data_IF_149641493595
#
_entry.id   IF_149641493595
#
_cell.length_a   1.000
_cell.length_b   1.000
_cell.length_c   1.000
_cell.angle_alpha   90.00
_cell.angle_beta   90.00
_cell.angle_gamma   90.00
#
_symmetry.space_group_name_H-M   'P 1'
#
loop_
_entity.id
_entity.type
_entity.pdbx_description
1 polymer ?
#
# COMPACT_ATOMS: atom_id res chain seq x y z
N UNK A 1 -14.44 13.29 -25.75
CA UNK A 1 -15.50 12.99 -25.15
C UNK A 1 -16.07 14.08 -24.32
N UNK A 2 -17.28 14.50 -23.37
CA UNK A 2 -18.01 15.09 -22.66
C UNK A 2 -18.45 13.92 -21.79
N UNK A 3 -17.88 14.83 -20.29
CA UNK A 3 -17.93 13.79 -18.56
C UNK A 3 -18.93 12.73 -18.70
N UNK A 4 -19.69 13.13 -18.97
CA UNK A 4 -20.91 12.20 -19.07
C UNK A 4 -21.00 10.62 -20.22
N UNK A 5 -20.00 10.78 -21.05
CA UNK A 5 -20.07 9.36 -21.90
C UNK A 5 -18.74 8.56 -20.92
N UNK A 6 -18.42 9.40 -20.08
CA UNK A 6 -17.30 8.21 -19.01
C UNK A 6 -17.97 8.03 -17.70
N UNK A 7 -19.28 6.85 -17.82
CA UNK A 7 -20.06 6.22 -17.02
C UNK A 7 -20.65 6.99 -15.94
N UNK A 8 -21.43 7.89 -16.96
CA UNK A 8 -22.17 9.32 -16.38
C UNK A 8 -21.55 10.07 -15.53
N UNK A 9 -20.23 10.17 -15.68
CA UNK A 9 -19.49 11.17 -14.81
C UNK A 9 -19.77 12.94 -15.02
N UNK A 10 -19.17 13.70 -13.68
CA UNK A 10 -19.24 15.13 -14.03
C UNK A 10 -18.35 15.52 -13.24
N UNK A 11 -18.46 16.82 -13.52
CA UNK A 11 -16.92 17.62 -12.76
C UNK A 11 -16.79 18.07 -11.36
N UNK A 12 -17.55 17.56 -10.35
CA UNK A 12 -17.57 17.51 -8.95
C UNK A 12 -16.73 16.85 -7.95
N UNK A 13 -15.63 16.33 -8.76
CA UNK A 13 -14.18 15.61 -7.61
C UNK A 13 -13.96 14.35 -8.80
N UNK A 14 -14.51 13.79 -9.74
CA UNK A 14 -14.43 13.07 -10.82
C UNK A 14 -12.76 12.82 -11.42
N UNK A 15 -12.51 11.70 -11.21
CA UNK A 15 -11.02 11.36 -12.08
C UNK A 15 -11.00 10.58 -13.32
N UNK A 16 -10.39 11.50 -14.32
CA UNK A 16 -10.31 10.35 -15.56
C UNK A 16 -8.70 9.91 -15.35
N UNK A 17 -9.02 8.77 -16.11
CA UNK A 17 -7.80 7.94 -16.01
C UNK A 17 -7.02 8.51 -17.61
N UNK A 18 -5.91 8.91 -18.06
CA UNK A 18 -6.01 9.79 -19.93
C UNK A 18 -4.20 8.91 -19.59
N UNK A 19 -4.52 8.39 -20.91
CA UNK A 19 -3.35 7.46 -21.74
C UNK A 19 -2.96 8.04 -23.02
N UNK A 20 -1.36 8.30 -23.38
CA UNK A 20 -1.32 9.03 -24.96
C UNK A 20 -0.59 7.84 -25.22
N UNK A 21 -0.46 6.44 -24.59
CA UNK A 21 0.35 5.43 -24.87
C UNK A 21 -0.12 4.78 -26.40
N UNK A 22 0.27 4.90 -27.31
CA UNK A 22 -0.96 4.04 -28.77
C UNK A 22 -0.90 2.28 -28.99
N UNK A 23 0.03 1.81 -27.66
CA UNK A 23 -0.38 0.58 -27.57
C UNK A 23 -1.31 0.18 -26.75
N UNK A 24 -1.90 1.25 -25.91
CA UNK A 24 -2.67 1.21 -24.70
C UNK A 24 -3.93 1.41 -25.61
N UNK A 25 -3.86 2.30 -26.32
CA UNK A 25 -5.18 2.94 -26.84
C UNK A 25 -5.79 1.80 -28.02
N UNK A 26 -7.70 1.68 -27.64
CA UNK A 26 -7.95 0.82 -27.99
C UNK A 26 -8.36 1.29 -29.76
N UNK A 27 -8.39 0.16 -30.73
CA UNK A 27 -8.14 0.72 -32.13
C UNK A 27 -9.67 0.26 -32.21
N UNK A 28 -10.94 -0.29 -31.76
CA UNK A 28 -12.16 0.58 -31.86
C UNK A 28 -12.82 1.17 -30.91
N UNK A 29 -13.76 2.31 -30.69
CA UNK A 29 -14.66 2.63 -30.12
C UNK A 29 -16.05 2.42 -30.19
N UNK A 30 -16.40 2.27 -28.96
CA UNK A 30 -18.19 2.03 -29.01
C UNK A 30 -18.39 3.30 -28.46
N UNK A 31 -19.97 3.52 -29.05
CA UNK A 31 -21.12 4.71 -28.50
C UNK A 31 -20.78 4.68 -27.08
N UNK A 32 -20.94 5.85 -26.38
CA UNK A 32 -21.62 5.83 -25.16
C UNK A 32 -23.15 5.47 -24.90
N UNK A 33 -22.93 4.56 -23.44
CA UNK A 33 -24.36 4.41 -22.93
C UNK A 33 -24.80 5.58 -22.93
N UNK A 34 -26.42 5.00 -22.76
CA UNK A 34 -27.35 6.80 -22.56
C UNK A 34 -27.78 6.50 -20.99
N UNK A 35 -27.15 7.22 -20.03
CA UNK A 35 -26.98 7.43 -19.23
C UNK A 35 -28.22 8.10 -18.71
N UNK A 36 -29.50 8.73 -19.12
CA UNK A 36 -30.64 9.22 -18.61
C UNK A 36 -31.34 8.90 -17.77
N UNK A 37 -31.07 9.44 -16.79
CA UNK A 37 -31.54 9.18 -15.45
C UNK A 37 -33.11 8.75 -15.46
N UNK A 38 -32.90 7.15 -14.61
CA UNK A 38 -34.56 6.97 -14.15
C UNK A 38 -35.18 8.23 -12.86
N UNK A 39 -36.35 8.43 -13.58
CA UNK A 39 -37.25 9.42 -12.67
C UNK A 39 -37.16 9.02 -10.92
N UNK A 40 -36.58 9.88 -10.34
CA UNK A 40 -36.61 9.94 -8.68
C UNK A 40 -37.97 9.74 -8.02
N UNK A 41 -38.19 8.47 -7.67
CA UNK A 41 -39.14 8.75 -6.41
C UNK A 41 -39.58 10.25 -5.82
N UNK A 42 -40.64 10.56 -5.77
CA UNK A 42 -41.61 11.61 -5.42
C UNK A 42 -42.19 11.50 -4.19
N UNK A 43 -41.92 11.73 -3.17
CA UNK A 43 -43.13 11.81 -1.59
C UNK A 43 -44.50 12.75 -2.19
N UNK A 44 -45.54 12.41 -1.83
CA UNK A 44 -46.76 13.13 -1.97
C UNK A 44 -45.99 14.17 -0.75
N UNK A 45 -45.39 14.04 0.36
CA UNK A 45 -45.71 14.64 1.56
C UNK A 45 -44.24 15.15 1.94
N UNK A 46 -44.06 16.00 3.02
CA UNK A 46 -42.95 16.28 3.29
C UNK A 46 -42.44 15.39 4.20
N UNK A 47 -40.60 15.32 4.03
CA UNK A 47 -40.04 13.89 4.38
C UNK A 47 -40.18 13.89 6.24
N UNK A 48 -41.00 12.92 6.44
CA UNK A 48 -40.62 12.18 8.18
C UNK A 48 -39.54 11.54 8.51
N UNK A 49 -39.19 11.10 9.80
CA UNK A 49 -37.99 10.22 10.27
C UNK A 49 -38.51 8.92 9.69
N UNK A 50 -39.78 8.43 9.83
CA UNK A 50 -40.38 7.47 9.37
C UNK A 50 -39.88 6.89 7.93
N UNK A 51 -39.71 8.01 7.18
CA UNK A 51 -39.27 7.83 5.87
C UNK A 51 -38.04 7.73 5.68
N UNK A 52 -37.30 8.53 6.41
CA UNK A 52 -36.00 7.71 6.42
C UNK A 52 -35.21 6.51 7.06
N UNK A 53 -36.20 6.28 8.72
CA UNK A 53 -35.70 4.40 8.86
C UNK A 53 -36.41 3.29 7.45
N UNK A 54 -37.12 3.97 7.01
CA UNK A 54 -37.46 2.89 5.79
C UNK A 54 -36.65 2.86 4.38
N UNK A 55 -36.59 3.81 4.18
CA UNK A 55 -35.31 4.23 3.50
C UNK A 55 -33.85 3.38 3.52
N UNK A 56 -33.66 3.70 5.51
CA UNK A 56 -32.22 3.04 5.31
C UNK A 56 -32.63 1.67 5.28
N UNK A 57 -33.42 0.93 5.95
CA UNK A 57 -33.79 -0.96 5.63
C UNK A 57 -33.83 -1.02 4.01
N UNK A 58 -34.38 -0.22 3.14
CA UNK A 58 -34.60 -0.09 1.61
C UNK A 58 -33.15 -0.24 1.39
N UNK A 59 -32.46 0.57 1.52
CA UNK A 59 -30.98 0.11 0.86
C UNK A 59 -30.59 -0.62 1.59
N UNK A 60 -30.30 -1.06 2.39
CA UNK A 60 -29.35 -2.45 3.00
C UNK A 60 -29.71 -3.48 2.32
N UNK A 61 -31.04 -3.77 1.67
CA UNK A 61 -31.60 -4.67 1.30
C UNK A 61 -31.49 -4.82 0.19
N UNK A 62 -31.45 -4.03 -1.14
CA UNK A 62 -31.08 -3.88 -2.37
C UNK A 62 -29.94 -3.14 -2.52
N UNK A 63 -29.04 -3.05 -1.73
CA UNK A 63 -27.77 -2.50 -2.30
C UNK A 63 -26.99 -4.22 -2.82
N UNK A 64 -27.33 -3.63 -4.15
CA UNK A 64 -26.99 -4.60 -5.81
C UNK A 64 -25.37 -4.06 -6.12
N UNK A 65 -25.04 -3.42 -5.89
CA UNK A 65 -23.99 -2.90 -6.91
C UNK A 65 -22.87 -4.21 -7.03
N UNK A 66 -22.30 -4.71 -5.90
CA UNK A 66 -21.28 -5.34 -5.53
C UNK A 66 -21.84 -7.17 -6.16
N UNK A 67 -22.90 -7.27 -6.44
CA UNK A 67 -23.66 -8.26 -7.29
C UNK A 67 -23.56 -8.08 -8.61
N UNK A 68 -23.63 -7.08 -9.50
CA UNK A 68 -23.91 -6.58 -10.87
C UNK A 68 -22.90 -6.46 -11.24
N UNK A 69 -21.68 -6.02 -10.42
CA UNK A 69 -20.02 -5.70 -10.96
C UNK A 69 -19.37 -7.08 -11.33
N UNK A 70 -19.88 -8.18 -10.06
CA UNK A 70 -19.28 -9.57 -9.70
C UNK A 70 -19.51 -10.40 -11.18
N UNK A 71 -20.66 -10.21 -11.41
CA UNK A 71 -21.74 -10.97 -12.26
C UNK A 71 -21.21 -10.25 -13.83
N UNK A 72 -21.14 -8.83 -13.90
CA UNK A 72 -20.76 -8.42 -15.28
C UNK A 72 -19.14 -8.93 -15.34
N UNK A 73 -18.40 -8.88 -14.40
CA UNK A 73 -16.63 -9.39 -14.64
C UNK A 73 -16.68 -10.81 -15.21
N UNK A 74 -17.88 -11.76 -14.62
CA UNK A 74 -17.93 -13.20 -14.59
C UNK A 74 -18.63 -13.64 -16.50
N UNK A 75 -19.55 -12.41 -17.03
CA UNK A 75 -20.08 -12.88 -18.09
C UNK A 75 -18.88 -12.31 -18.94
N UNK A 76 -18.22 -11.44 -18.79
CA UNK A 76 -17.50 -10.67 -19.38
C UNK A 76 -16.07 -11.63 -19.88
N UNK A 77 -15.40 -12.71 -19.20
CA UNK A 77 -14.54 -13.46 -19.24
C UNK A 77 -15.42 -14.81 -19.84
N UNK A 78 -16.65 -14.91 -19.79
CA UNK A 78 -17.06 -16.71 -20.31
C UNK A 78 -17.28 -15.97 -21.68
N UNK A 79 -18.29 -15.30 -21.67
CA UNK A 79 -18.51 -14.44 -22.96
C UNK A 79 -18.03 -14.55 -24.43
N UNK A 80 -18.09 -15.08 -25.46
CA UNK A 80 -17.61 -14.71 -26.51
C UNK A 80 -17.28 -13.24 -26.90
N UNK A 81 -18.22 -12.45 -26.55
CA UNK A 81 -17.95 -11.40 -26.98
C UNK A 81 -17.64 -10.19 -25.66
N UNK A 82 -17.42 -10.73 -25.23
CA UNK A 82 -16.87 -10.40 -23.54
C UNK A 82 -18.30 -9.21 -22.94
N UNK A 83 -17.06 -8.15 -22.58
CA UNK A 83 -18.16 -6.82 -22.23
C UNK A 83 -18.92 -5.89 -23.39
N UNK A 84 -19.49 -6.90 -24.22
CA UNK A 84 -19.69 -6.63 -25.75
C UNK A 84 -21.06 -7.79 -25.98
N UNK A 85 -21.09 -8.46 -24.83
CA UNK A 85 -22.31 -9.54 -24.96
C UNK A 85 -23.36 -8.79 -24.23
N UNK A 86 -24.61 -9.30 -24.74
CA UNK A 86 -25.62 -9.53 -24.24
C UNK A 86 -26.44 -8.84 -22.76
N UNK A 87 -25.63 -9.99 -21.95
CA UNK A 87 -25.41 -9.71 -20.51
C UNK A 87 -24.76 -8.75 -19.51
N UNK A 88 -24.01 -8.49 -20.35
CA UNK A 88 -22.76 -7.75 -19.68
C UNK A 88 -23.35 -6.17 -20.29
N UNK A 89 -24.44 -5.82 -21.41
CA UNK A 89 -24.77 -4.71 -22.17
C UNK A 89 -26.05 -4.40 -20.32
N UNK A 90 -26.85 -5.23 -20.35
CA UNK A 90 -27.70 -5.31 -19.56
C UNK A 90 -27.43 -5.48 -17.92
N UNK A 91 -26.38 -6.16 -17.60
CA UNK A 91 -25.42 -5.72 -16.18
C UNK A 91 -24.60 -4.23 -16.02
N UNK A 92 -24.73 -3.86 -17.24
CA UNK A 92 -24.13 -2.23 -17.10
C UNK A 92 -25.42 -0.92 -17.14
N UNK A 93 -26.18 -1.15 -17.83
CA UNK A 93 -27.90 -0.55 -17.41
C UNK A 93 -27.68 -0.38 -15.73
N UNK A 94 -28.21 -1.72 -15.58
CA UNK A 94 -28.25 -2.39 -14.05
C UNK A 94 -27.49 -1.71 -12.93
N UNK A 95 -26.56 -1.44 -13.34
CA UNK A 95 -25.25 -1.20 -12.68
C UNK A 95 -25.01 0.90 -12.64
N UNK A 96 -25.75 1.20 -13.71
CA UNK A 96 -25.97 3.23 -13.39
C UNK A 96 -27.03 2.91 -12.42
N UNK A 97 -27.81 1.83 -12.74
CA UNK A 97 -29.53 2.18 -11.64
C UNK A 97 -28.74 2.43 -10.39
N UNK A 98 -28.20 0.76 -9.75
CA UNK A 98 -27.86 0.94 -8.82
C UNK A 98 -26.52 1.95 -8.43
N UNK A 99 -25.99 2.68 -9.28
CA UNK A 99 -25.26 3.90 -8.42
C UNK A 99 -25.61 5.07 -8.07
N UNK A 100 -26.96 5.39 -8.91
CA UNK A 100 -27.99 6.48 -8.54
C UNK A 100 -29.21 5.44 -7.57
N UNK A 101 -29.12 4.25 -7.27
CA UNK A 101 -30.56 4.19 -6.21
C UNK A 101 -29.95 5.33 -4.95
N UNK A 102 -29.21 5.47 -4.47
CA UNK A 102 -28.71 6.23 -2.99
C UNK A 102 -29.73 7.63 -3.28
N UNK A 103 -29.68 7.89 -4.62
CA UNK A 103 -30.40 9.24 -4.81
C UNK A 103 -31.64 9.37 -5.73
N UNK A 104 -32.27 8.30 -6.61
CA UNK A 104 -33.23 7.81 -7.10
C UNK A 104 -34.37 7.19 -5.86
N UNK A 105 -33.88 6.51 -5.39
CA UNK A 105 -34.39 5.57 -4.63
C UNK A 105 -35.09 3.98 -5.48
N UNK A 106 -34.64 4.15 -6.59
CA UNK A 106 -35.39 2.93 -7.51
C UNK A 106 -33.85 2.08 -7.30
N UNK A 107 -34.67 0.51 -6.94
CA UNK A 107 -32.99 -0.20 -6.57
C UNK A 107 -33.71 -1.23 -8.38
N UNK A 108 -32.10 -1.28 -8.21
CA UNK A 108 -31.81 -2.09 -9.39
C UNK A 108 -32.19 -4.24 -9.63
N UNK A 109 -33.05 -4.16 -10.50
CA UNK A 109 -33.59 -5.13 -10.24
C UNK A 109 -32.74 -5.98 -11.26
N UNK A 110 -32.06 -7.34 -10.44
CA UNK A 110 -31.38 -8.43 -11.84
C UNK A 110 -32.45 -9.32 -12.13
N UNK A 111 -32.06 -9.34 -13.06
CA UNK A 111 -32.97 -10.74 -13.59
C UNK A 111 -32.49 -11.93 -13.53
N UNK A 112 -33.22 -13.67 -13.61
CA UNK A 112 -32.80 -14.11 -12.93
C UNK A 112 -31.50 -14.98 -13.86
N UNK A 113 -32.02 -14.98 -15.23
CA UNK A 113 -30.65 -15.38 -15.75
C UNK A 113 -29.32 -14.15 -15.67
N UNK A 114 -29.02 -13.26 -15.10
CA UNK A 114 -27.55 -12.68 -14.80
C UNK A 114 -27.21 -13.17 -13.37
N UNK A 115 -27.73 -14.03 -13.21
CA UNK A 115 -27.27 -14.65 -11.49
C UNK A 115 -25.92 -15.37 -11.95
N UNK A 116 -24.34 -15.18 -11.74
CA UNK A 116 -23.88 -16.16 -11.80
C UNK A 116 -23.46 -17.53 -10.61
N UNK A 117 -23.45 -18.78 -10.86
CA UNK A 117 -23.55 -19.99 -10.28
C UNK A 117 -22.03 -20.49 -10.43
N UNK A 118 -21.15 -19.89 -11.56
CA UNK A 118 -19.66 -20.46 -11.02
C UNK A 118 -18.62 -18.72 -11.98
N UNK A 119 -17.23 -19.22 -11.02
CA UNK A 119 -16.81 -17.96 -10.87
C UNK A 119 -15.67 -18.03 -11.48
N UNK A 120 -14.82 -17.06 -12.42
CA UNK A 120 -13.27 -17.59 -12.54
C UNK A 120 -12.37 -17.33 -11.50
N UNK A 121 -11.42 -18.24 -11.53
CA UNK A 121 -10.13 -18.52 -10.48
C UNK A 121 -9.32 -17.23 -10.41
N UNK A 122 -9.14 -16.34 -10.72
CA UNK A 122 -8.58 -15.03 -10.38
C UNK A 122 -9.57 -13.84 -9.55
N UNK A 123 -10.71 -14.34 -9.18
CA UNK A 123 -11.98 -13.87 -8.40
C UNK A 123 -11.35 -14.56 -6.69
N UNK A 124 -10.69 -15.60 -6.66
CA UNK A 124 -10.54 -16.21 -5.10
C UNK A 124 -11.72 -16.15 -4.93
N UNK A 125 -12.95 -17.22 -4.71
CA UNK A 125 -14.17 -17.11 -3.88
C UNK A 125 -14.20 -18.48 -3.41
N UNK A 126 -13.36 -19.05 -2.59
CA UNK A 126 -13.69 -20.10 -2.13
C UNK A 126 -14.76 -20.85 -1.70
N UNK A 127 -15.94 -20.35 -1.52
CA UNK A 127 -17.11 -20.99 -0.76
C UNK A 127 -17.96 -21.02 -2.51
N UNK A 128 -17.42 -21.08 -3.65
CA UNK A 128 -18.18 -20.92 -5.08
C UNK A 128 -17.35 -21.89 -5.60
N UNK A 129 -18.22 -22.64 -6.69
CA UNK A 129 -17.69 -23.55 -7.54
C UNK A 129 -16.84 -22.48 -8.78
N UNK A 130 -15.87 -22.65 -9.16
CA UNK A 130 -15.15 -22.10 -9.83
C UNK A 130 -14.03 -22.24 -10.96
N UNK A 131 -14.33 -22.05 -12.09
CA UNK A 131 -13.58 -22.18 -13.59
C UNK A 131 -12.18 -21.47 -13.62
N UNK A 132 -11.39 -22.29 -14.29
CA UNK A 132 -9.95 -21.57 -15.21
C UNK A 132 -10.02 -20.61 -16.22
N UNK A 133 -10.43 -18.92 -16.39
CA UNK A 133 -10.61 -17.98 -17.05
C UNK A 133 -9.09 -18.48 -17.96
N UNK A 134 -9.63 -18.47 -19.53
CA UNK A 134 -8.46 -18.55 -20.82
C UNK A 134 -8.37 -17.45 -20.91
N UNK A 135 -8.72 -15.99 -20.34
CA UNK A 135 -8.52 -14.28 -20.97
C UNK A 135 -7.17 -14.52 -20.30
N UNK A 136 -6.46 -13.15 -20.53
CA UNK A 136 -5.65 -12.72 -20.29
C UNK A 136 -5.83 -11.77 -18.80
N UNK A 137 -6.82 -11.82 -17.92
CA UNK A 137 -6.60 -11.69 -16.51
C UNK A 137 -6.58 -12.87 -16.15
N UNK A 138 -6.85 -14.08 -16.56
CA UNK A 138 -6.55 -15.25 -15.66
C UNK A 138 -5.34 -16.03 -16.25
N UNK A 139 -4.48 -15.54 -17.36
CA UNK A 139 -3.18 -16.10 -17.88
C UNK A 139 -2.38 -15.10 -16.25
N UNK A 140 -2.72 -14.10 -16.56
CA UNK A 140 -1.99 -12.85 -15.56
C UNK A 140 -2.17 -13.47 -14.14
N UNK A 141 -3.04 -13.48 -13.86
CA UNK A 141 -3.40 -14.05 -12.29
C UNK A 141 -2.96 -14.98 -12.12
N UNK A 142 -2.66 -16.32 -13.19
CA UNK A 142 -2.14 -17.79 -12.77
C UNK A 142 -0.43 -17.52 -12.82
N UNK A 143 0.18 -16.94 -13.54
CA UNK A 143 1.54 -16.02 -13.85
C UNK A 143 2.22 -15.13 -12.74
N UNK A 144 1.75 -14.74 -12.06
CA UNK A 144 1.32 -13.98 -10.70
C UNK A 144 1.64 -14.47 -9.64
N UNK A 145 0.33 -15.56 -9.32
CA UNK A 145 0.01 -15.80 -8.12
C UNK A 145 0.97 -16.91 -7.56
N UNK A 146 2.09 -17.50 -8.10
CA UNK A 146 3.34 -18.17 -8.27
C UNK A 146 4.66 -17.70 -7.78
N UNK A 147 4.42 -16.51 -8.58
CA UNK A 147 5.42 -15.52 -7.98
C UNK A 147 5.14 -14.44 -6.92
N UNK A 148 4.21 -14.86 -6.06
CA UNK A 148 4.00 -14.40 -5.13
C UNK A 148 4.30 -15.80 -4.14
N UNK A 149 5.42 -16.36 -4.12
CA UNK A 149 5.47 -17.03 -3.07
C UNK A 149 5.25 -16.42 -1.40
N UNK A 150 4.63 -16.98 -0.33
CA UNK A 150 4.55 -16.65 0.79
C UNK A 150 5.46 -16.15 1.62
N UNK A 151 6.66 -16.19 0.98
CA UNK A 151 8.18 -15.62 1.30
C UNK A 151 8.46 -15.03 0.16
N UNK A 152 8.39 -13.61 -0.01
CA UNK A 152 8.89 -12.35 -1.03
C UNK A 152 10.35 -12.84 -1.48
N UNK A 153 10.74 -12.56 -2.49
CA UNK A 153 11.94 -12.73 -3.12
C UNK A 153 12.47 -11.25 -2.97
N UNK A 154 12.44 -10.94 -1.22
CA UNK A 154 13.36 -10.20 -0.85
C UNK A 154 14.20 -11.03 -0.17
N UNK A 155 15.72 -10.45 -0.41
CA UNK A 155 16.84 -10.96 0.27
C UNK A 155 16.56 -11.19 1.59
N UNK A 156 16.39 -12.22 2.12
CA UNK A 156 16.19 -11.97 3.91
C UNK A 156 17.68 -11.62 4.32
N UNK A 157 17.20 -10.24 5.23
CA UNK A 157 19.07 -9.92 5.66
C UNK A 157 19.36 -10.48 6.61
N UNK A 158 20.77 -10.82 5.73
CA UNK A 158 21.52 -12.34 6.87
C UNK A 158 22.07 -11.62 7.36
N UNK A 159 23.34 -12.26 8.30
CA UNK A 159 24.31 -11.94 8.55
C UNK A 159 25.39 -11.61 7.95
N UNK A 160 25.45 -12.42 7.05
CA UNK A 160 26.44 -12.21 5.35
C UNK A 160 26.22 -11.00 4.65
N UNK A 161 24.71 -10.28 4.39
CA UNK A 161 24.18 -9.29 3.75
C UNK A 161 24.32 -8.10 4.41
N UNK A 162 24.22 -8.39 5.63
CA UNK A 162 24.99 -7.04 7.24
C UNK A 162 25.95 -6.84 6.99
N UNK A 163 27.24 -8.31 6.51
CA UNK A 163 28.63 -7.84 6.54
C UNK A 163 28.73 -7.22 5.16
N UNK A 164 28.49 -7.03 4.18
CA UNK A 164 28.15 -7.10 2.87
C UNK A 164 27.70 -5.25 2.71
N UNK A 165 26.72 -5.45 3.24
CA UNK A 165 26.05 -3.53 2.83
C UNK A 165 26.26 -2.59 4.53
N UNK A 166 26.70 -2.81 4.80
CA UNK A 166 27.19 -2.13 5.88
C UNK A 166 28.38 -1.07 5.30
N UNK A 167 27.65 0.20 5.57
CA UNK A 167 28.32 1.52 5.40
C UNK A 167 29.07 1.94 6.23
N UNK A 168 30.83 1.78 6.11
CA UNK A 168 31.04 2.46 7.45
C UNK A 168 31.14 3.67 7.41
N UNK A 169 30.45 4.85 6.33
CA UNK A 169 30.95 6.21 6.25
C UNK A 169 29.90 6.63 7.60
N UNK A 170 28.70 6.09 7.46
CA UNK A 170 27.66 6.17 8.31
C UNK A 170 28.08 6.55 9.66
N UNK A 171 29.64 6.16 10.28
CA UNK A 171 30.38 6.16 11.53
C UNK A 171 30.44 7.42 11.98
N UNK A 172 29.65 8.22 12.73
CA UNK A 172 30.31 9.88 13.29
C UNK A 172 31.21 9.36 14.60
N UNK A 173 31.96 10.27 15.01
CA UNK A 173 32.94 10.29 15.97
C UNK A 173 31.77 10.13 17.29
N UNK A 174 31.96 9.08 18.05
CA UNK A 174 31.09 9.87 19.05
C UNK A 174 30.09 8.94 19.40
N UNK A 175 29.84 8.03 18.23
CA UNK A 175 28.34 7.16 18.22
C UNK A 175 28.94 5.89 19.31
N UNK A 176 29.46 5.53 19.88
CA UNK A 176 29.77 4.42 20.74
C UNK A 176 29.01 5.00 22.17
N UNK A 177 29.27 6.33 22.45
CA UNK A 177 28.68 6.89 23.67
C UNK A 177 26.93 6.36 23.67
N UNK A 178 26.55 6.04 22.03
CA UNK A 178 25.45 6.16 22.45
C UNK A 178 24.97 4.72 22.40
N UNK A 179 25.48 3.45 21.93
CA UNK A 179 25.00 2.12 21.82
C UNK A 179 24.27 2.10 22.64
N UNK A 180 24.09 1.94 23.48
CA UNK A 180 23.08 1.49 24.98
C UNK A 180 21.87 1.93 24.67
N UNK A 181 21.52 3.52 23.83
CA UNK A 181 20.64 3.89 24.11
C UNK A 181 20.14 3.42 23.14
N UNK A 182 20.75 3.62 21.99
CA UNK A 182 20.16 3.00 21.00
C UNK A 182 19.67 1.55 20.41
N UNK A 183 20.25 0.34 21.30
CA UNK A 183 20.11 -0.69 21.72
C UNK A 183 18.54 -0.85 22.01
N UNK A 184 18.58 0.05 23.34
CA UNK A 184 17.17 0.43 24.21
C UNK A 184 16.05 0.56 23.13
N UNK A 185 16.15 1.62 22.58
CA UNK A 185 14.97 2.00 21.56
C UNK A 185 15.21 1.03 20.74
N UNK A 186 15.97 0.91 19.65
CA UNK A 186 15.76 -0.76 18.88
C UNK A 186 14.84 -1.38 18.89
N UNK A 187 15.15 -1.89 20.61
CA UNK A 187 14.43 -3.27 21.23
C UNK A 187 12.62 -2.88 21.34
N UNK A 188 12.51 -1.88 22.00
CA UNK A 188 11.18 -0.81 21.65
C UNK A 188 10.87 -1.09 20.85
N UNK A 189 11.37 -0.19 19.02
CA UNK A 189 11.11 -0.09 18.43
C UNK A 189 10.39 -1.04 17.47
N UNK A 190 11.26 -2.40 17.77
CA UNK A 190 10.98 -3.85 17.25
C UNK A 190 9.72 -4.10 17.86
N UNK A 191 9.58 -4.30 18.68
CA UNK A 191 8.73 -4.89 19.95
C UNK A 191 7.23 -4.04 19.61
N UNK A 192 7.36 -2.85 19.31
CA UNK A 192 6.14 -2.33 18.83
C UNK A 192 5.28 -2.54 17.32
N UNK A 193 6.38 -2.57 16.69
CA UNK A 193 6.29 -3.35 15.38
C UNK A 193 5.67 -4.62 15.31
N UNK A 194 6.69 -5.19 15.65
CA UNK A 194 6.61 -6.69 15.77
C UNK A 194 4.76 -6.64 16.07
N UNK A 195 4.20 -5.92 17.15
CA UNK A 195 2.79 -6.17 17.69
C UNK A 195 1.83 -5.84 17.13
N UNK A 196 2.26 -4.85 16.34
CA UNK A 196 1.39 -4.06 15.24
C UNK A 196 1.12 -5.14 13.78
N UNK A 197 2.23 -5.82 13.45
CA UNK A 197 2.25 -7.24 12.60
C UNK A 197 1.78 -8.48 12.82
N UNK A 198 1.76 -8.88 14.16
CA UNK A 198 0.88 -9.98 14.71
C UNK A 198 -1.05 -9.49 14.71
N UNK A 199 -1.12 -7.84 15.13
CA UNK A 199 -2.57 -7.73 15.42
C UNK A 199 -3.26 -7.90 14.56
N UNK A 200 -2.14 -7.24 13.13
CA UNK A 200 -3.22 -7.03 11.93
C UNK A 200 -2.81 -8.69 11.10
N UNK A 201 -1.87 -9.31 11.23
CA UNK A 201 -1.66 -10.61 10.64
C UNK A 201 -0.43 -10.59 9.81
N UNK A 202 -0.35 -9.55 9.88
CA UNK A 202 1.19 -9.16 8.39
C UNK A 202 2.40 -9.83 8.73
N UNK A 203 2.99 -10.77 7.40
CA UNK A 203 4.41 -10.85 7.57
C UNK A 203 5.20 -10.21 8.12
N UNK A 204 5.25 -9.38 7.25
CA UNK A 204 6.74 -8.92 6.42
C UNK A 204 6.91 -7.33 7.13
N UNK A 205 7.88 -6.73 7.65
CA UNK A 205 8.35 -5.38 7.76
C UNK A 205 7.91 -4.33 6.38
N UNK A 206 8.04 -5.13 5.42
CA UNK A 206 8.26 -4.61 3.76
C UNK A 206 6.69 -3.71 3.84
N UNK A 207 5.86 -4.92 3.71
CA UNK A 207 4.39 -4.72 3.72
C UNK A 207 3.28 -4.04 4.93
N UNK A 208 4.17 -3.86 6.05
CA UNK A 208 3.10 -3.08 6.88
C UNK A 208 3.82 -1.48 6.88
N UNK A 209 5.21 -1.21 6.27
CA UNK A 209 5.74 -0.11 6.16
C UNK A 209 5.71 0.56 4.76
N UNK A 210 4.83 -0.08 4.07
CA UNK A 210 4.57 0.48 2.32
C UNK A 210 3.36 0.54 2.25
N UNK A 211 2.26 -0.28 3.08
CA UNK A 211 0.72 -0.28 2.99
C UNK A 211 0.09 -1.44 2.36
N UNK A 212 1.31 -1.74 0.98
CA UNK A 212 1.08 -2.81 0.21
C UNK A 212 1.03 -4.33 0.62
N UNK A 213 -0.43 -4.56 1.54
CA UNK A 213 -0.23 -6.00 2.13
C UNK A 213 -0.42 -6.70 1.31
N UNK A 214 -0.12 -7.80 1.59
CA UNK A 214 -0.56 -8.93 -0.06
C UNK A 214 -1.64 -9.74 1.27
N UNK A 215 -1.20 -10.09 2.63
CA UNK A 215 -2.56 -10.77 3.20
C UNK A 215 -2.65 -10.69 4.53
N UNK A 216 -3.88 -10.36 4.92
CA UNK A 216 -4.05 -10.12 6.47
C UNK A 216 -5.00 -11.11 6.64
N UNK A 217 -5.19 -10.98 8.15
CA UNK A 217 -5.72 -12.16 9.31
C UNK A 217 -7.67 -11.99 8.31
N UNK A 218 -8.40 -12.99 8.52
CA UNK A 218 -9.35 -13.04 8.35
C UNK A 218 -10.69 -11.79 8.86
N UNK A 219 -10.09 -11.11 9.51
CA UNK A 219 -11.11 -10.47 10.55
C UNK A 219 -10.49 -8.68 10.07
N UNK A 220 -9.87 -8.93 9.44
CA UNK A 220 -9.19 -7.49 8.96
C UNK A 220 -9.14 -7.24 7.27
N UNK A 221 -9.91 -6.44 6.50
CA UNK A 221 -9.96 -6.53 5.13
C UNK A 221 -9.26 -5.06 4.65
N UNK A 222 -8.56 -4.84 3.66
CA UNK A 222 -7.32 -4.20 2.85
C UNK A 222 -7.60 -2.96 3.39
N UNK A 223 -9.13 -2.67 2.49
CA UNK A 223 -10.27 -1.70 1.76
C UNK A 223 -10.32 -0.85 3.05
N UNK A 224 -10.78 -1.31 4.48
CA UNK A 224 -11.44 -0.75 5.99
C UNK A 224 -9.90 -0.35 6.42
N UNK A 225 -9.12 -1.51 6.95
CA UNK A 225 -8.01 -0.70 7.83
C UNK A 225 -6.91 -0.29 7.41
N UNK A 226 -6.65 -0.52 5.90
CA UNK A 226 -5.00 0.32 5.92
C UNK A 226 -4.64 1.58 5.74
N UNK A 227 -6.06 2.69 6.40
CA UNK A 227 -5.69 3.99 6.53
C UNK A 227 -5.73 3.91 8.01
N UNK A 228 -5.81 3.08 8.90
CA UNK A 228 -5.91 2.47 10.76
C UNK A 228 -4.27 2.19 10.65
N UNK A 229 -3.90 0.96 9.90
CA UNK A 229 -2.53 0.37 9.58
C UNK A 229 -1.53 1.53 9.44
N UNK A 230 -2.09 2.44 8.63
CA UNK A 230 -1.08 3.75 8.04
C UNK A 230 -0.73 4.77 9.05
N UNK A 231 -1.92 4.75 9.74
CA UNK A 231 -1.72 6.04 11.19
C UNK A 231 -0.97 5.40 12.40
N UNK A 232 -0.97 4.01 12.85
CA UNK A 232 -0.40 3.58 13.72
C UNK A 232 0.89 3.22 13.13
N UNK A 233 1.52 2.85 12.22
CA UNK A 233 2.96 3.00 11.87
C UNK A 233 3.57 4.24 11.90
N UNK A 234 2.23 5.32 11.44
CA UNK A 234 2.82 7.02 11.57
C UNK A 234 3.24 7.06 12.62
N UNK A 235 2.23 6.74 13.75
CA UNK A 235 2.20 7.32 15.17
C UNK A 235 3.60 6.70 15.84
N UNK A 236 3.87 4.99 15.23
CA UNK A 236 5.36 4.51 15.66
C UNK A 236 6.44 5.57 15.50
N UNK A 237 6.43 5.58 14.11
CA UNK A 237 7.39 6.51 13.59
C UNK A 237 7.59 8.15 14.09
N UNK A 238 6.15 8.80 14.89
CA UNK A 238 6.26 10.04 15.39
C UNK A 238 6.99 9.72 16.96
N UNK A 239 6.73 8.95 17.55
CA UNK A 239 7.22 8.35 19.22
C UNK A 239 9.07 7.72 19.21
N UNK A 240 9.29 6.85 17.84
CA UNK A 240 10.56 6.57 17.85
C UNK A 240 11.40 8.26 17.31
N UNK A 241 10.80 8.76 16.53
CA UNK A 241 11.29 10.85 16.49
C UNK A 241 11.10 11.40 17.79
N UNK A 242 9.98 11.26 18.64
CA UNK A 242 10.51 11.75 19.82
C UNK A 242 11.51 10.84 20.74
N UNK A 243 11.50 10.03 20.83
CA UNK A 243 13.04 9.17 21.68
C UNK A 243 13.99 9.93 21.36
N UNK A 244 14.26 10.32 20.19
CA UNK A 244 15.66 10.73 19.31
C UNK A 244 15.74 11.80 20.20
N UNK A 245 14.68 12.97 19.98
CA UNK A 245 15.07 14.48 20.17
C UNK A 245 14.55 14.45 21.43
N UNK A 246 14.48 13.39 22.68
CA UNK A 246 14.41 13.18 24.16
C UNK A 246 15.88 13.62 24.34
N UNK A 247 16.27 14.84 25.16
CA UNK A 247 17.42 15.43 25.57
C UNK A 247 18.57 14.68 26.82
N UNK A 248 19.41 14.39 26.09
CA UNK A 248 20.62 13.94 27.24
C UNK A 248 21.50 15.04 27.39
N UNK A 249 20.59 16.29 28.34
CA UNK A 249 21.30 17.20 28.79
C UNK A 249 22.49 18.28 28.09
N UNK A 250 22.95 17.90 27.72
CA UNK A 250 23.97 18.55 26.84
C UNK A 250 24.17 18.43 25.12
N UNK A 251 23.29 18.29 24.66
CA UNK A 251 23.40 17.53 23.37
C UNK A 251 23.83 19.04 22.44
N UNK A 252 24.94 18.84 21.48
CA UNK A 252 25.09 19.72 20.24
C UNK A 252 24.65 19.18 19.34
N UNK A 253 24.61 19.45 17.70
CA UNK A 253 24.54 19.26 16.79
C UNK A 253 25.26 18.19 16.34
N UNK A 254 26.49 17.95 16.81
CA UNK A 254 27.22 16.50 16.62
C UNK A 254 26.98 15.58 17.73
N UNK A 255 26.63 15.92 18.63
CA UNK A 255 25.75 14.60 19.84
C UNK A 255 24.73 14.21 18.60
N UNK A 256 23.81 14.80 18.28
CA UNK A 256 22.56 14.66 16.99
C UNK A 256 23.02 13.34 15.99
N UNK A 257 24.44 14.05 15.52
CA UNK A 257 24.78 13.05 14.51
C UNK A 257 25.03 11.66 14.36
N UNK A 258 26.07 11.68 16.12
CA UNK A 258 26.96 10.14 17.04
C UNK A 258 25.45 9.63 17.59
N UNK A 259 24.11 10.17 17.70
CA UNK A 259 23.12 9.50 18.15
C UNK A 259 22.70 8.59 16.93
N UNK A 260 22.45 9.43 15.71
CA UNK A 260 21.86 9.03 14.29
C UNK A 260 22.72 8.03 13.93
N UNK A 261 23.96 7.94 14.11
CA UNK A 261 24.93 7.12 14.06
C UNK A 261 25.00 5.73 14.40
N UNK A 262 24.85 6.00 15.70
CA UNK A 262 24.36 4.75 16.81
C UNK A 262 23.31 3.90 16.27
N UNK A 263 22.04 4.79 16.06
CA UNK A 263 20.64 3.80 15.42
C UNK A 263 20.82 3.26 14.06
N UNK A 264 21.57 3.67 12.99
CA UNK A 264 21.90 2.79 12.21
C UNK A 264 22.83 1.46 12.27
N UNK A 265 24.20 2.33 13.38
CA UNK A 265 25.31 0.78 13.67
C UNK A 265 24.34 0.01 14.13
N UNK A 266 23.62 -0.12 14.99
CA UNK A 266 22.91 -1.34 15.89
C UNK A 266 21.89 -1.82 15.13
N UNK A 267 21.78 -1.29 14.24
CA UNK A 267 20.45 -2.01 13.09
C UNK A 267 20.86 -2.42 12.16
N UNK A 268 22.25 -2.08 11.63
CA UNK A 268 22.44 -2.69 10.03
C UNK A 268 23.99 -3.51 10.55
N UNK A 269 24.91 -3.25 11.86
CA UNK A 269 26.39 -4.08 11.94
C UNK A 269 26.14 -5.13 11.84
N UNK A 270 26.88 -6.26 11.40
CA UNK A 270 26.64 -7.71 11.71
C UNK A 270 26.73 -8.25 13.00
N UNK A 271 27.25 -7.63 13.82
CA UNK A 271 27.37 -8.13 15.57
C UNK A 271 25.96 -7.91 15.83
N UNK A 272 25.09 -7.19 15.86
CA UNK A 272 23.90 -6.79 16.12
C UNK A 272 22.30 -7.98 15.44
N UNK A 273 23.37 -8.37 14.37
CA UNK A 273 22.31 -9.47 13.68
C UNK A 273 21.76 -10.27 14.27
N UNK A 274 20.49 -10.24 14.69
CA UNK A 274 19.33 -11.66 15.40
C UNK A 274 19.74 -11.17 16.87
N UNK A 275 20.42 -9.70 17.45
CA UNK A 275 20.03 -10.27 18.90
C UNK A 275 18.74 -8.96 19.34
N UNK A 276 18.08 -8.74 18.36
CA UNK A 276 16.40 -8.41 18.69
C UNK A 276 15.68 -9.41 18.35
N UNK A 277 14.45 -9.24 18.94
CA UNK A 277 13.50 -9.76 18.77
C UNK A 277 13.89 -12.24 19.40
N UNK A 278 14.66 -11.75 20.21
CA UNK A 278 14.48 -12.96 20.66
C UNK A 278 13.89 -13.66 21.10
N UNK A 279 13.28 -14.78 20.94
CA UNK A 279 12.54 -16.03 21.24
C UNK A 279 10.96 -15.34 20.63
N UNK A 280 10.89 -14.39 20.05
CA UNK A 280 9.55 -14.40 19.63
C UNK A 280 9.26 -14.72 17.97
N UNK A 281 10.30 -15.57 17.39
CA UNK A 281 10.66 -15.92 15.91
C UNK A 281 9.92 -14.75 14.62
N UNK A 282 10.21 -13.58 15.16
CA UNK A 282 10.50 -12.75 14.00
C UNK A 282 11.84 -12.53 13.23
N UNK A 283 11.35 -11.87 11.97
CA UNK A 283 13.15 -11.25 11.97
C UNK A 283 13.87 -10.38 12.25
N UNK A 284 14.64 -10.12 11.65
CA UNK A 284 15.74 -8.68 12.05
C UNK A 284 14.73 -7.52 11.43
N UNK A 285 14.29 -6.52 11.87
CA UNK A 285 13.74 -5.38 11.34
C UNK A 285 14.98 -4.05 11.10
N UNK A 286 14.24 -3.65 10.10
CA UNK A 286 15.24 -2.85 9.47
C UNK A 286 15.15 -1.39 9.37
N UNK A 287 14.30 -1.05 9.93
CA UNK A 287 13.16 0.05 9.93
C UNK A 287 13.32 1.32 10.70
N UNK A 288 14.26 1.14 11.73
CA UNK A 288 14.07 2.16 12.70
C UNK A 288 14.78 3.31 12.61
N UNK A 289 16.47 2.97 12.02
CA UNK A 289 17.41 4.23 11.89
C UNK A 289 16.28 5.43 10.81
N UNK A 290 15.36 4.74 9.75
CA UNK A 290 14.84 5.49 8.94
C UNK A 290 13.74 6.20 9.73
N UNK A 291 13.61 6.32 10.90
CA UNK A 291 12.75 7.39 11.79
C UNK A 291 13.53 8.96 11.80
N UNK A 292 14.96 8.20 11.67
CA UNK A 292 15.37 9.77 11.61
C UNK A 292 16.15 9.81 10.01
N UNK A 293 15.35 9.38 9.25
CA UNK A 293 16.30 9.87 7.99
C UNK A 293 16.89 11.21 7.39
N UNK A 294 16.21 12.01 8.06
CA UNK A 294 16.91 13.58 7.77
C UNK A 294 18.54 13.54 8.42
N UNK A 295 18.84 12.97 9.54
CA UNK A 295 20.32 13.03 9.89
C UNK A 295 20.89 11.91 9.09
N UNK A 296 20.24 10.90 9.09
CA UNK A 296 21.57 10.15 8.17
C UNK A 296 21.70 10.43 6.83
N UNK A 297 21.18 11.45 5.79
CA UNK A 297 21.09 12.07 4.88
C UNK A 297 21.89 12.78 5.06
N UNK A 298 22.45 13.03 5.63
CA UNK A 298 23.09 14.52 6.22
C UNK A 298 24.56 13.79 6.78
N UNK A 299 24.67 13.07 7.29
CA UNK A 299 25.97 12.42 7.80
C UNK A 299 26.62 11.72 6.45
N UNK A 300 25.90 11.08 5.45
CA UNK A 300 25.82 10.51 3.93
C UNK A 300 26.78 11.87 3.46
N UNK A 301 25.92 12.97 3.11
CA UNK A 301 26.41 14.28 2.23
C UNK A 301 27.83 14.74 2.87
N UNK A 302 27.75 14.44 4.50
CA UNK A 302 29.10 15.59 4.42
C UNK A 302 30.58 14.66 4.38
N UNK A 303 30.22 13.12 4.58
CA UNK A 303 31.65 12.02 4.03
C UNK A 303 32.06 12.27 2.84
N UNK A 304 30.78 12.41 1.83
CA UNK A 304 30.41 12.51 0.47
C UNK A 304 31.10 13.90 -0.03
N UNK A 305 31.10 15.32 0.36
CA UNK A 305 31.69 16.08 0.39
C UNK A 305 33.18 16.35 0.67
N UNK A 306 33.36 15.52 1.97
CA UNK A 306 35.12 15.40 2.48
C UNK A 306 35.58 14.50 1.51
N UNK A 307 34.95 13.17 1.19
CA UNK A 307 35.57 12.11 0.03
C UNK A 307 35.90 13.05 -1.12
N UNK A 308 35.56 14.27 -1.40
CA UNK A 308 35.67 14.91 -2.84
C UNK A 308 36.97 15.92 -2.28
N UNK A 309 36.33 16.44 -1.38
CA UNK A 309 37.67 17.33 -0.93
C UNK A 309 38.97 16.77 -0.26
N UNK A 310 38.96 15.53 -0.04
CA UNK A 310 40.05 14.91 0.15
C UNK A 310 40.90 14.37 -0.60
N UNK A 311 40.54 13.91 -2.15
CA UNK A 311 41.28 13.86 -2.93
C UNK A 311 42.09 15.62 -3.86
N UNK A 312 41.13 16.97 -3.57
CA UNK A 312 41.79 17.92 -3.83
C UNK A 312 43.04 18.45 -2.75
N UNK A 313 42.79 18.20 -1.54
CA UNK A 313 43.56 18.60 -0.27
C UNK A 313 45.18 17.28 -0.62
N UNK A 314 44.85 16.60 -0.86
CA UNK A 314 45.92 15.57 -1.19
C UNK A 314 46.47 15.54 -2.44
N UNK A 315 46.20 16.48 -3.37
CA UNK A 315 46.79 16.72 -4.96
C UNK A 315 47.52 18.01 -4.60
N UNK A 316 46.60 19.01 -3.40
CA UNK A 316 47.70 20.16 -3.35
C UNK A 316 48.68 19.99 -2.10
N UNK A 317 48.37 18.91 -1.61
CA UNK A 317 49.43 18.41 -0.40
C UNK A 317 50.76 17.52 -1.12
N UNK A 318 50.45 16.83 -2.18
CA UNK A 318 51.51 16.47 -2.85
C UNK A 318 52.07 17.11 -3.97
N UNK A 319 51.61 18.56 -3.95
CA UNK A 319 52.05 19.57 -4.90
C UNK A 319 53.17 20.05 -4.34
N UNK A 320 52.45 20.58 -2.79
CA UNK A 320 53.35 21.40 -1.71
C UNK A 320 54.53 20.79 -1.71
N UNK A 321 55.01 19.45 -1.09
CA UNK A 321 55.97 18.58 -0.62
C UNK A 321 56.59 18.07 -1.95
N UNK A 322 56.91 18.61 -3.13
CA UNK A 322 57.74 18.98 -4.16
C UNK A 322 58.53 20.24 -4.29
N UNK A 323 58.27 21.11 -3.43
CA UNK A 323 59.39 22.03 -2.97
C UNK A 323 59.66 22.04 -1.96
N UNK A 324 60.97 21.27 -1.90
CA UNK A 324 62.38 21.89 -1.28
C UNK A 324 63.67 20.37 -1.56
#
# INVERSE_FOLDING_TARGET
PHPNECSGSDLDGDIYFVCWDDELIPPQQDPPMDYTPAQSMQLDHDVQIEDVEEYFTNYIVNDSLGIIANAHTVFADREPRKARSEPCLQLAEKFSIAVDFPKTGVPAEIPPHLYVKEYPDFMEKPDKPTYESQNVIGKLFRAVKDIAPHTSCIRLFTKEVARRSYDPDMEVDGFEDHIDDAIYHKGNYDYKLGNLMDYYGIKTEAEILTGSIMKMSKSFTKRRDAEAIGMAVRALRKEARAWFKEKSGSDTEDDAYAKASAWYHVTYHPDYWGCYNQGMNRDHFLSFPWCVYDRLVEIKKDKTSIGNAFPALEQQFRQGLRMY
#
